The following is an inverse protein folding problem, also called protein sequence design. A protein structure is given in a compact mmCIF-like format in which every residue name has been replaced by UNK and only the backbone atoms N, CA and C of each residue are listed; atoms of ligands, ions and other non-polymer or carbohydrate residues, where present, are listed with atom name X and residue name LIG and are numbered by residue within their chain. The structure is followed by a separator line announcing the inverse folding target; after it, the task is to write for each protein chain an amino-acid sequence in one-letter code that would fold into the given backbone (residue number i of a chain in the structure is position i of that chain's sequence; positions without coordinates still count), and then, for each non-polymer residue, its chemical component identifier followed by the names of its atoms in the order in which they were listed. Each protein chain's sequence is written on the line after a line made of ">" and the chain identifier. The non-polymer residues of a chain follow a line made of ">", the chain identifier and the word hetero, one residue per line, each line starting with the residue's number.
data_IF_250163796334
#
_entry.id   IF_250163796334
#
_cell.length_a   1.000
_cell.length_b   1.000
_cell.length_c   1.000
_cell.angle_alpha   90.00
_cell.angle_beta   90.00
_cell.angle_gamma   90.00
#
_symmetry.space_group_name_H-M   'P 1'
#
loop_
_entity.id
_entity.type
_entity.pdbx_description
1 polymer ?
#
# COMPACT_ATOMS: atom_id res chain seq x y z
N UNK A 1 75.18 -20.18 -14.65
CA UNK A 1 75.02 -18.62 -15.01
C UNK A 1 72.94 -18.68 -14.37
N UNK A 2 73.14 -17.87 -13.64
CA UNK A 2 71.55 -16.97 -13.81
C UNK A 2 69.97 -17.91 -13.42
N UNK A 3 69.88 -17.61 -12.52
CA UNK A 3 68.06 -17.47 -12.10
C UNK A 3 67.63 -17.20 -13.06
N UNK A 4 65.96 -17.06 -13.26
CA UNK A 4 65.41 -16.48 -12.62
C UNK A 4 63.99 -17.27 -12.26
N UNK A 5 63.26 -17.23 -10.76
CA UNK A 5 61.66 -16.81 -10.68
C UNK A 5 60.85 -17.36 -10.64
N UNK A 6 60.00 -17.76 -10.13
CA UNK A 6 58.32 -17.78 -10.42
C UNK A 6 57.60 -18.45 -9.15
N UNK A 7 57.08 -17.64 -7.94
CA UNK A 7 55.61 -17.87 -6.81
C UNK A 7 55.52 -19.04 -6.00
N UNK A 8 56.01 -19.15 -5.04
CA UNK A 8 55.19 -19.43 -3.87
C UNK A 8 53.45 -19.08 -3.94
N UNK A 9 52.80 -19.85 -3.96
CA UNK A 9 51.12 -19.11 -3.86
C UNK A 9 50.82 -19.73 -2.08
N UNK A 10 50.96 -18.35 -1.56
CA UNK A 10 49.95 -18.72 -0.21
C UNK A 10 48.96 -18.77 -0.48
N UNK A 11 48.03 -19.21 0.12
CA UNK A 11 46.59 -19.29 0.07
C UNK A 11 46.07 -18.44 0.90
N UNK A 12 45.96 -17.30 0.59
CA UNK A 12 45.05 -16.44 1.65
C UNK A 12 43.51 -16.76 1.08
N UNK A 13 43.04 -16.84 2.62
CA UNK A 13 41.77 -17.81 3.01
C UNK A 13 40.57 -16.48 2.50
N UNK A 14 40.49 -15.73 2.08
CA UNK A 14 39.39 -14.89 1.60
C UNK A 14 38.21 -14.58 2.43
N UNK A 15 37.44 -14.50 3.61
CA UNK A 15 36.97 -14.47 4.38
C UNK A 15 36.04 -13.74 3.45
N UNK A 16 34.95 -13.89 2.31
CA UNK A 16 34.44 -13.18 2.47
C UNK A 16 33.46 -12.71 3.37
N UNK A 17 33.58 -11.26 3.47
CA UNK A 17 32.17 -10.56 3.89
C UNK A 17 30.93 -10.82 3.02
N UNK A 18 30.06 -11.62 3.18
CA UNK A 18 29.03 -11.73 3.25
C UNK A 18 28.54 -10.48 3.09
N UNK A 19 27.84 -9.98 1.93
CA UNK A 19 26.97 -8.33 1.79
C UNK A 19 25.87 -9.01 3.13
N UNK A 20 25.81 -8.52 3.96
CA UNK A 20 24.69 -8.22 5.31
C UNK A 20 23.47 -7.99 3.92
N UNK A 21 22.78 -8.73 3.49
CA UNK A 21 21.26 -8.59 2.95
C UNK A 21 20.99 -7.31 3.86
N UNK A 22 20.67 -5.82 3.35
CA UNK A 22 19.77 -4.80 3.89
C UNK A 22 18.88 -5.84 4.24
N UNK A 23 18.63 -5.86 5.82
CA UNK A 23 17.12 -6.29 6.52
C UNK A 23 16.00 -5.85 6.13
N UNK A 24 15.03 -6.20 5.72
CA UNK A 24 13.83 -5.62 5.16
C UNK A 24 13.10 -4.46 6.46
N UNK A 25 12.60 -3.58 6.07
CA UNK A 25 12.44 -2.40 7.24
C UNK A 25 11.29 -3.07 8.09
N UNK A 26 10.33 -4.04 7.59
CA UNK A 26 9.14 -4.80 8.37
C UNK A 26 9.40 -6.03 7.83
N UNK A 27 8.74 -6.53 8.77
CA UNK A 27 8.48 -7.70 8.40
C UNK A 27 7.11 -8.36 9.18
N UNK A 28 6.10 -9.71 8.31
CA UNK A 28 4.79 -10.01 8.28
C UNK A 28 4.97 -11.52 9.53
N UNK A 29 3.84 -11.32 10.26
CA UNK A 29 3.81 -12.77 11.10
C UNK A 29 2.39 -13.12 11.13
N UNK A 30 1.89 -14.60 10.37
CA UNK A 30 0.73 -15.32 10.21
C UNK A 30 0.59 -15.59 11.31
N UNK A 31 -0.91 -15.96 11.68
CA UNK A 31 -1.87 -16.14 12.93
C UNK A 31 -2.84 -16.89 12.07
N UNK A 32 -3.79 -17.87 12.79
CA UNK A 32 -4.61 -18.45 11.97
C UNK A 32 -3.90 -19.87 11.42
N UNK A 33 -4.83 -19.84 9.99
CA UNK A 33 -4.63 -21.07 9.26
C UNK A 33 -5.02 -19.75 7.80
N UNK A 34 -3.79 -20.85 6.94
CA UNK A 34 -4.39 -19.91 5.36
C UNK A 34 -5.73 -20.46 5.16
N UNK A 35 -6.66 -19.25 4.61
CA UNK A 35 -7.53 -19.40 3.71
C UNK A 35 -9.00 -20.19 4.70
N UNK A 36 -8.67 -19.51 6.02
CA UNK A 36 -10.04 -19.73 6.92
C UNK A 36 -10.36 -18.30 7.63
N UNK A 37 -11.34 -18.28 7.91
CA UNK A 37 -11.50 -16.75 8.82
C UNK A 37 -11.02 -16.39 10.05
N UNK A 38 -10.03 -17.16 10.52
CA UNK A 38 -9.23 -16.78 11.20
C UNK A 38 -7.78 -16.39 10.92
N UNK A 39 -7.19 -16.34 9.85
CA UNK A 39 -6.32 -15.91 9.41
C UNK A 39 -6.19 -14.61 9.51
N UNK A 40 -4.98 -14.42 9.96
CA UNK A 40 -4.21 -12.86 10.28
C UNK A 40 -3.07 -12.65 9.97
N UNK A 41 -2.82 -11.79 9.70
CA UNK A 41 -1.58 -11.41 9.12
C UNK A 41 -1.32 -10.16 9.62
N UNK A 42 -0.17 -10.37 10.49
CA UNK A 42 0.17 -8.77 11.63
C UNK A 42 1.36 -8.40 11.22
N UNK A 43 1.92 -7.09 11.29
CA UNK A 43 3.07 -6.53 10.98
C UNK A 43 3.74 -5.78 12.08
N UNK A 44 5.32 -6.21 12.24
CA UNK A 44 6.19 -5.81 12.49
C UNK A 44 7.30 -4.54 11.93
N UNK A 45 7.75 -3.82 12.55
CA UNK A 45 9.11 -3.13 12.33
C UNK A 45 10.65 -3.62 12.35
N UNK A 46 11.62 -3.10 12.05
CA UNK A 46 12.75 -3.32 11.78
C UNK A 46 13.17 -4.09 13.19
N UNK A 47 12.81 -3.19 14.23
CA UNK A 47 12.86 -3.89 15.72
C UNK A 47 12.37 -5.29 15.96
N UNK A 48 11.22 -5.25 15.35
CA UNK A 48 10.73 -6.76 15.70
C UNK A 48 9.21 -6.48 16.56
N UNK A 49 8.81 -5.01 16.76
CA UNK A 49 7.99 -4.58 17.53
C UNK A 49 6.53 -4.79 16.51
N UNK A 50 5.71 -5.23 16.89
CA UNK A 50 4.35 -5.04 16.30
C UNK A 50 3.91 -3.91 15.88
N UNK A 51 3.06 -3.62 14.78
CA UNK A 51 3.13 -1.91 14.77
C UNK A 51 1.19 -2.48 13.51
N UNK A 52 0.46 -1.18 13.85
CA UNK A 52 -0.74 -1.17 12.83
C UNK A 52 0.02 -0.93 11.21
N UNK A 53 -0.48 -1.26 10.41
CA UNK A 53 -0.03 -0.81 9.13
C UNK A 53 -0.56 0.02 8.69
N UNK A 54 -2.05 0.30 9.18
CA UNK A 54 -3.07 1.32 8.74
C UNK A 54 -2.60 2.60 9.67
N UNK A 55 -2.14 2.77 10.95
CA UNK A 55 -1.42 3.98 11.56
C UNK A 55 0.32 3.91 11.72
N UNK A 56 0.80 2.83 11.79
CA UNK A 56 2.27 3.33 12.17
C UNK A 56 2.70 3.17 11.37
N UNK A 57 3.11 2.29 10.00
CA UNK A 57 3.59 2.72 8.66
C UNK A 57 3.53 4.62 8.23
N UNK A 58 4.61 4.82 8.20
CA UNK A 58 4.79 6.34 7.70
C UNK A 58 4.05 6.26 6.26
N UNK A 59 3.32 7.30 6.17
CA UNK A 59 2.50 7.50 4.51
C UNK A 59 3.47 7.85 3.28
N UNK A 60 4.83 8.57 3.76
CA UNK A 60 5.76 9.44 2.97
C UNK A 60 7.04 8.13 3.19
N UNK A 61 7.57 7.88 2.35
CA UNK A 61 9.15 6.61 2.37
C UNK A 61 9.60 7.98 2.90
N UNK A 62 10.34 7.82 3.24
CA UNK A 62 11.81 8.35 3.97
C UNK A 62 12.96 8.45 2.58
N UNK A 63 13.29 9.61 2.34
CA UNK A 63 14.65 9.84 1.39
C UNK A 63 15.62 9.42 1.79
N UNK A 64 16.91 9.26 1.24
CA UNK A 64 17.92 9.13 1.22
C UNK A 64 18.87 10.58 1.77
N UNK A 65 17.78 11.57 1.29
CA UNK A 65 18.51 13.19 1.45
C UNK A 65 17.71 13.42 3.05
N UNK A 66 17.21 13.10 3.86
CA UNK A 66 16.66 13.62 5.17
C UNK A 66 17.88 13.37 5.87
N UNK A 67 18.76 12.54 5.74
CA UNK A 67 19.44 11.71 6.52
C UNK A 67 21.00 12.85 6.69
N UNK A 68 20.98 14.11 6.07
CA UNK A 68 22.58 14.73 5.93
C UNK A 68 22.09 16.10 5.94
N UNK A 69 21.05 16.79 5.67
CA UNK A 69 20.91 18.00 5.64
C UNK A 69 20.41 19.21 6.94
N UNK A 70 21.14 19.94 7.81
CA UNK A 70 19.90 20.67 8.75
C UNK A 70 18.84 21.65 8.44
N UNK A 71 18.16 21.46 9.00
CA UNK A 71 16.68 21.94 8.72
C UNK A 71 16.74 23.83 8.44
N UNK A 72 17.66 24.12 7.39
CA UNK A 72 17.33 25.67 6.84
C UNK A 72 17.96 25.74 5.56
N UNK A 73 16.86 25.51 4.17
CA UNK A 73 17.28 25.35 2.64
C UNK A 73 16.87 23.80 2.35
N UNK A 74 14.91 24.04 2.53
CA UNK A 74 15.01 23.11 1.49
C UNK A 74 14.63 24.06 0.43
N UNK A 75 15.76 23.87 -0.92
CA UNK A 75 15.19 24.08 -1.97
C UNK A 75 14.34 22.96 -2.71
N UNK A 76 13.80 23.65 -3.07
CA UNK A 76 13.11 22.88 -4.48
C UNK A 76 13.71 21.78 -5.55
N UNK A 77 14.84 21.19 -5.01
CA UNK A 77 15.00 20.05 -6.10
C UNK A 77 14.28 19.09 -6.30
N UNK A 78 13.79 19.08 -7.30
CA UNK A 78 12.65 17.83 -7.83
C UNK A 78 13.15 16.67 -7.28
N UNK A 79 13.08 16.25 -6.31
CA UNK A 79 12.89 14.95 -5.52
C UNK A 79 11.92 14.39 -6.05
N UNK A 80 11.60 13.12 -5.91
CA UNK A 80 10.48 12.48 -6.66
C UNK A 80 9.25 12.16 -5.36
N UNK A 81 8.77 12.52 -5.03
CA UNK A 81 7.91 11.99 -3.98
C UNK A 81 7.68 10.51 -3.49
N UNK A 82 8.21 10.17 -2.33
CA UNK A 82 7.67 8.31 -2.40
C UNK A 82 6.91 8.37 -1.82
N UNK A 83 5.67 7.20 -1.46
CA UNK A 83 5.18 6.48 -0.36
C UNK A 83 5.49 5.08 -0.12
N UNK A 84 4.81 4.73 1.29
CA UNK A 84 4.68 3.74 0.91
C UNK A 84 3.50 3.05 1.30
N UNK A 85 3.16 1.78 0.35
CA UNK A 85 2.25 1.13 -0.24
C UNK A 85 2.25 -0.32 0.87
N UNK A 86 1.26 -0.47 1.37
CA UNK A 86 0.86 -1.86 1.64
C UNK A 86 0.64 -2.65 0.63
N UNK A 87 0.82 -3.69 0.52
CA UNK A 87 0.42 -4.76 -0.39
C UNK A 87 -0.65 -5.48 0.39
N UNK A 88 -1.72 -5.43 0.37
CA UNK A 88 -3.18 -6.55 0.47
C UNK A 88 -2.64 -7.74 -0.56
N UNK A 89 -3.15 -7.83 -1.65
CA UNK A 89 -3.49 -8.82 -2.77
C UNK A 89 -2.50 -8.72 -3.51
N UNK A 90 -1.77 -9.77 -4.08
CA UNK A 90 -0.68 -10.19 -4.94
C UNK A 90 -1.48 -9.94 -6.10
N UNK A 91 -0.57 -9.43 -7.45
CA UNK A 91 -1.11 -9.55 -9.02
C UNK A 91 -1.77 -10.74 -9.32
N UNK A 92 -2.58 -11.54 -10.28
CA UNK A 92 -3.11 -12.55 -10.32
C UNK A 92 -3.72 -13.54 -9.47
N UNK A 93 -3.80 -12.71 -8.46
CA UNK A 93 -4.56 -14.02 -7.42
C UNK A 93 -6.41 -13.40 -7.12
N UNK A 94 -7.25 -14.18 -6.34
CA UNK A 94 -8.70 -13.90 -6.16
C UNK A 94 -8.94 -13.56 -4.61
N UNK A 95 -8.27 -14.24 -3.83
CA UNK A 95 -8.96 -14.16 -2.35
C UNK A 95 -8.99 -12.29 -2.20
N UNK A 96 -10.19 -11.59 -1.55
CA UNK A 96 -10.39 -10.58 -1.20
C UNK A 96 -9.11 -10.05 0.32
N UNK A 97 -8.34 -9.98 -0.30
CA UNK A 97 -7.38 -9.27 1.40
C UNK A 97 -7.73 -8.07 1.77
N UNK A 98 -7.56 -7.34 3.02
CA UNK A 98 -7.84 -5.99 3.27
C UNK A 98 -7.20 -6.47 4.78
N UNK A 99 -6.47 -4.76 5.21
CA UNK A 99 -6.22 -4.37 6.17
C UNK A 99 -7.44 -4.08 7.25
N UNK A 100 -7.57 -4.65 8.58
CA UNK A 100 -8.72 -5.12 8.56
C UNK A 100 -9.13 -3.93 9.81
N UNK A 101 -9.62 -2.96 9.12
CA UNK A 101 -9.63 -1.35 10.06
C UNK A 101 -10.21 -1.37 11.13
N UNK A 102 -11.29 -2.52 11.72
CA UNK A 102 -12.29 -2.56 12.51
C UNK A 102 -11.05 -3.52 13.79
N UNK A 103 -10.09 -4.07 13.64
CA UNK A 103 -9.37 -5.03 14.25
C UNK A 103 -8.03 -4.21 15.11
N UNK A 104 -7.82 -4.95 16.37
CA UNK A 104 -6.63 -4.07 16.66
C UNK A 104 -5.02 -4.86 16.27
N UNK A 105 -4.58 -3.27 15.73
CA UNK A 105 -3.14 -3.61 15.33
C UNK A 105 -3.41 -3.81 13.98
N UNK A 106 -4.60 -3.69 13.13
CA UNK A 106 -4.89 -3.54 11.59
C UNK A 106 -4.56 -4.99 10.92
N UNK A 107 -4.38 -6.06 11.31
CA UNK A 107 -3.75 -7.47 10.55
C UNK A 107 -4.76 -7.24 9.25
N UNK A 108 -3.45 -7.36 8.17
CA UNK A 108 -4.44 -8.18 6.84
C UNK A 108 -5.48 -9.74 7.10
N UNK A 109 -6.32 -9.38 6.83
CA UNK A 109 -7.45 -10.28 7.29
C UNK A 109 -7.90 -10.86 5.37
N UNK A 110 -8.57 -11.96 5.39
CA UNK A 110 -9.80 -12.16 4.06
C UNK A 110 -11.11 -11.52 4.66
N UNK A 111 -11.82 -10.43 3.13
CA UNK A 111 -12.96 -10.01 3.88
C UNK A 111 -14.12 -11.56 3.90
N UNK A 112 -15.30 -11.33 4.11
CA UNK A 112 -16.02 -12.35 4.22
C UNK A 112 -17.34 -11.92 3.78
N UNK A 113 -18.21 -12.30 3.07
CA UNK A 113 -19.23 -11.98 2.53
C UNK A 113 -19.96 -12.84 2.92
N UNK A 114 -21.46 -12.86 3.24
CA UNK A 114 -22.22 -13.75 3.85
C UNK A 114 -21.75 -14.71 4.57
N UNK A 115 -21.02 -14.84 5.36
CA UNK A 115 -20.35 -16.17 6.35
C UNK A 115 -18.94 -17.10 5.42
N UNK A 116 -19.17 -16.10 4.50
CA UNK A 116 -17.90 -17.53 3.46
C UNK A 116 -16.72 -16.27 3.15
N UNK A 117 -15.10 -16.74 3.24
CA UNK A 117 -14.40 -15.94 2.76
C UNK A 117 -14.50 -15.71 1.11
N UNK A 118 -14.47 -14.22 0.93
CA UNK A 118 -14.81 -13.36 -0.43
C UNK A 118 -13.32 -13.94 -1.46
N UNK A 119 -13.80 -14.12 -2.58
CA UNK A 119 -12.78 -14.32 -3.80
C UNK A 119 -13.42 -13.68 -4.91
N UNK A 120 -12.81 -12.35 -5.67
CA UNK A 120 -13.21 -12.05 -6.68
C UNK A 120 -12.83 -12.63 -8.13
N UNK A 121 -14.22 -12.27 -8.72
CA UNK A 121 -14.51 -12.99 -10.11
C UNK A 121 -13.06 -13.38 -10.60
N UNK A 122 -13.08 -14.00 -11.80
CA UNK A 122 -12.03 -13.89 -13.08
C UNK A 122 -13.35 -13.25 -14.16
N UNK A 123 -12.64 -11.77 -14.50
CA UNK A 123 -13.62 -11.52 -16.01
C UNK A 123 -12.77 -11.50 -16.95
N UNK A 124 -13.53 -12.07 -18.09
CA UNK A 124 -12.93 -12.40 -19.17
C UNK A 124 -12.11 -10.91 -19.49
N UNK A 125 -11.14 -10.61 -20.11
CA UNK A 125 -10.01 -11.80 -20.33
C UNK A 125 -9.18 -11.62 -19.02
N UNK A 126 -9.91 -11.10 -17.68
CA UNK A 126 -8.16 -11.00 -16.58
C UNK A 126 -9.03 -12.04 -15.92
N UNK A 127 -7.09 -12.42 -14.95
CA UNK A 127 -7.23 -13.14 -14.05
C UNK A 127 -6.70 -12.70 -12.71
N UNK A 128 -8.33 -12.69 -12.06
CA UNK A 128 -7.98 -12.07 -10.67
C UNK A 128 -7.90 -10.60 -10.75
N UNK A 129 -7.06 -9.84 -9.47
CA UNK A 129 -6.65 -8.75 -9.62
C UNK A 129 -5.73 -8.67 -10.17
N UNK A 130 -6.02 -7.38 -11.11
CA UNK A 130 -4.41 -7.42 -12.85
C UNK A 130 -3.88 -6.01 -12.07
N UNK A 131 -3.15 -5.84 -11.07
CA UNK A 131 -2.43 -4.79 -10.18
C UNK A 131 -2.09 -6.12 -9.16
N UNK A 132 -0.66 -5.65 -8.47
CA UNK A 132 -0.37 -5.63 -7.07
C UNK A 132 -1.73 -4.80 -6.31
N UNK A 133 -2.80 -4.85 -5.39
CA UNK A 133 -3.78 -4.31 -4.77
C UNK A 133 -3.11 -3.76 -3.38
N UNK A 134 -3.46 -2.75 -2.85
CA UNK A 134 -3.33 -2.53 -1.46
C UNK A 134 -3.68 -1.24 -1.01
N UNK A 135 -3.29 -0.46 0.15
CA UNK A 135 -3.29 1.10 0.46
C UNK A 135 -2.26 1.60 0.88
N UNK A 136 -2.59 2.73 0.89
CA UNK A 136 -1.65 3.52 1.33
C UNK A 136 -1.63 3.68 2.89
N UNK A 137 -0.40 3.67 3.59
CA UNK A 137 -1.29 3.76 5.55
C UNK A 137 -0.73 5.46 5.45
N UNK A 138 -1.54 5.41 6.70
CA UNK A 138 -2.53 6.75 7.02
C UNK A 138 -3.23 7.86 6.49
N UNK A 139 -3.80 7.33 5.54
CA UNK A 139 -4.82 7.67 5.06
C UNK A 139 -6.12 7.41 5.32
N UNK A 140 -7.34 7.91 4.75
CA UNK A 140 -8.90 7.94 5.54
C UNK A 140 -9.85 8.58 4.17
N UNK A 141 -10.91 7.79 3.81
CA UNK A 141 -12.02 8.29 3.18
C UNK A 141 -12.64 8.41 4.38
N UNK A 142 -12.86 9.43 4.94
CA UNK A 142 -13.83 9.77 5.97
C UNK A 142 -15.47 9.42 5.42
N UNK A 143 -16.16 8.59 5.95
CA UNK A 143 -17.73 8.22 5.58
C UNK A 143 -18.71 9.74 6.04
N UNK A 144 -18.25 10.47 6.85
CA UNK A 144 -18.86 11.98 6.87
C UNK A 144 -18.32 12.85 6.49
N UNK A 145 -17.53 12.89 5.17
CA UNK A 145 -17.03 13.83 4.27
C UNK A 145 -17.70 13.35 3.03
N UNK A 146 -18.46 14.48 2.67
CA UNK A 146 -18.56 14.49 0.69
C UNK A 146 -17.78 14.99 0.49
N UNK A 147 -17.20 14.22 -0.57
CA UNK A 147 -16.38 14.34 -1.67
C UNK A 147 -17.18 15.51 -2.93
N UNK A 148 -16.66 16.49 -3.21
CA UNK A 148 -17.36 17.53 -4.32
C UNK A 148 -17.12 16.89 -5.69
N UNK A 149 -16.42 15.92 -6.03
CA UNK A 149 -16.35 15.33 -7.14
C UNK A 149 -17.02 14.55 -7.74
N UNK A 150 -17.09 13.39 -6.51
CA UNK A 150 -18.00 12.30 -6.94
C UNK A 150 -19.77 12.50 -6.10
N UNK A 151 -19.51 13.35 -5.42
CA UNK A 151 -20.90 13.68 -4.71
C UNK A 151 -21.11 13.02 -3.54
N UNK A 152 -20.07 11.68 -3.24
CA UNK A 152 -20.44 10.44 -2.75
C UNK A 152 -19.70 11.16 -1.00
N UNK A 153 -19.54 10.10 -0.03
CA UNK A 153 -19.36 10.09 0.89
C UNK A 153 -18.22 8.88 0.99
N UNK A 154 -16.98 8.90 1.40
CA UNK A 154 -15.72 7.75 1.59
C UNK A 154 -15.97 6.80 2.13
N UNK A 155 -15.53 5.96 2.02
CA UNK A 155 -15.94 4.35 2.04
C UNK A 155 -15.41 3.96 3.43
N UNK A 156 -15.04 4.67 4.39
CA UNK A 156 -14.46 4.35 5.17
C UNK A 156 -13.47 3.50 5.08
N UNK A 157 -12.57 3.43 4.37
CA UNK A 157 -11.17 2.80 3.98
C UNK A 157 -9.78 3.74 4.07
N UNK A 158 -8.93 3.14 4.32
CA UNK A 158 -8.30 3.82 3.39
C UNK A 158 -7.44 3.79 2.08
N UNK A 159 -6.76 4.86 1.58
CA UNK A 159 -6.74 4.97 0.19
C UNK A 159 -6.19 3.48 -0.39
N UNK A 160 -6.98 3.66 -1.75
CA UNK A 160 -6.82 2.47 -2.62
C UNK A 160 -5.43 2.52 -3.40
N UNK A 161 -4.68 1.46 -4.02
CA UNK A 161 -3.57 1.56 -4.87
C UNK A 161 -3.49 0.48 -5.71
N UNK A 162 -3.56 0.59 -6.78
CA UNK A 162 -2.74 -0.25 -8.25
C UNK A 162 -1.65 -0.13 -8.47
N UNK A 163 -0.62 -1.14 -8.08
CA UNK A 163 0.94 -1.24 -8.29
C UNK A 163 1.28 -1.67 -9.45
N UNK A 164 1.27 -0.83 -10.59
CA UNK A 164 1.72 -1.59 -12.29
C UNK A 164 3.24 -2.23 -12.41
N UNK A 165 3.86 -2.42 -11.21
CA UNK A 165 4.89 -3.12 -11.95
C UNK A 165 5.20 -4.68 -12.60
N UNK A 166 6.24 -4.44 -13.25
CA UNK A 166 6.31 -6.37 -13.29
C UNK A 166 6.34 -7.29 -12.45
N UNK A 167 6.69 -6.69 -10.97
CA UNK A 167 6.74 -8.33 -9.84
C UNK A 167 5.62 -8.01 -9.57
N UNK A 168 5.52 -9.71 -9.23
CA UNK A 168 4.80 -10.12 -8.54
C UNK A 168 4.48 -9.75 -6.81
N UNK A 169 3.58 -8.78 -6.37
CA UNK A 169 4.49 -9.04 -4.87
C UNK A 169 3.78 -9.37 -3.70
N UNK A 170 4.05 -9.89 -2.55
CA UNK A 170 3.62 -10.85 -1.57
C UNK A 170 2.82 -9.89 -0.68
N UNK A 171 1.53 -10.93 -0.04
CA UNK A 171 0.31 -9.87 0.59
C UNK A 171 1.11 -9.46 2.03
N UNK A 172 1.14 -8.23 2.69
CA UNK A 172 1.89 -7.89 3.35
C UNK A 172 3.41 -6.90 3.32
N UNK A 173 3.65 -7.19 2.14
CA UNK A 173 5.25 -6.40 2.01
C UNK A 173 4.74 -4.82 1.62
N UNK A 174 5.58 -4.01 2.31
CA UNK A 174 5.65 -2.89 2.22
C UNK A 174 6.34 -2.28 0.58
N UNK A 175 6.36 -1.59 0.23
CA UNK A 175 6.48 -1.25 -0.87
C UNK A 175 6.54 0.15 -1.21
N UNK A 176 7.83 0.77 -1.66
CA UNK A 176 8.19 2.07 -1.99
C UNK A 176 7.62 2.33 -3.38
N UNK A 177 6.82 3.44 -3.30
CA UNK A 177 5.90 3.37 -5.01
C UNK A 177 6.22 4.94 -4.90
N UNK A 178 5.84 5.44 -6.57
CA UNK A 178 5.56 6.65 -7.03
C UNK A 178 3.91 6.68 -7.59
N UNK A 179 3.65 8.03 -7.43
CA UNK A 179 2.10 8.17 -7.90
C UNK A 179 2.07 8.31 -8.59
N UNK A 180 1.55 8.03 -10.02
CA UNK A 180 1.32 8.74 -11.35
C UNK A 180 -0.48 8.83 -11.98
N UNK A 181 -1.07 8.69 -10.55
CA UNK A 181 -2.51 9.32 -11.33
C UNK A 181 -3.69 8.76 -10.37
N UNK A 182 -4.78 8.89 -10.23
CA UNK A 182 -5.87 8.43 -9.65
C UNK A 182 -7.44 8.62 -10.70
N UNK A 183 -7.78 6.89 -10.66
CA UNK A 183 -9.29 7.18 -10.65
C UNK A 183 -10.15 7.28 -9.85
N UNK A 184 -11.39 7.99 -9.99
CA UNK A 184 -12.79 8.55 -8.67
C UNK A 184 -13.90 7.13 -9.25
N UNK A 185 -13.61 6.03 -8.60
CA UNK A 185 -14.33 5.21 -8.62
C UNK A 185 -15.75 5.31 -7.51
N UNK A 186 -17.02 5.49 -7.68
CA UNK A 186 -17.95 5.29 -7.27
C UNK A 186 -18.50 3.42 -6.87
N UNK A 187 -18.28 3.40 -5.98
CA UNK A 187 -18.52 1.94 -5.10
C UNK A 187 -19.56 1.88 -5.00
N UNK A 188 -20.83 1.76 -5.20
CA UNK A 188 -22.30 1.35 -4.63
C UNK A 188 -22.42 2.58 -3.96
N UNK A 189 -22.55 3.79 -4.07
CA UNK A 189 -22.71 5.13 -3.52
C UNK A 189 -21.77 5.38 -2.95
N UNK A 190 -20.80 5.24 -2.50
CA UNK A 190 -19.58 5.45 -1.51
C UNK A 190 -18.35 6.39 -2.37
N UNK A 191 -17.48 6.76 -2.44
CA UNK A 191 -16.60 7.68 -2.83
C UNK A 191 -15.32 6.66 -2.78
N UNK A 192 -14.37 5.91 -3.79
CA UNK A 192 -13.65 4.81 -3.36
C UNK A 192 -12.38 5.40 -4.51
N UNK A 193 -11.09 6.29 -3.61
CA UNK A 193 -10.29 6.66 -4.89
C UNK A 193 -9.43 5.73 -4.97
N UNK A 194 -9.01 5.13 -6.28
CA UNK A 194 -7.98 4.17 -7.16
C UNK A 194 -6.75 4.91 -7.84
N UNK A 195 -5.85 4.45 -6.91
CA UNK A 195 -4.41 5.07 -6.57
C UNK A 195 -3.55 4.70 -8.03
N UNK A 196 -2.83 4.93 -8.76
CA UNK A 196 -2.10 4.15 -10.21
C UNK A 196 -0.92 4.67 -9.68
N UNK A 197 -0.11 3.53 -9.35
CA UNK A 197 1.66 4.22 -9.08
C UNK A 197 2.20 2.95 -9.31
N UNK A 198 3.84 2.82 -9.63
CA UNK A 198 4.93 1.76 -9.60
C UNK A 198 5.61 1.99 -8.60
N UNK A 199 6.12 0.50 -8.61
CA UNK A 199 7.02 0.98 -7.28
C UNK A 199 8.77 1.21 -7.71
N UNK A 200 9.46 1.73 -6.97
CA UNK A 200 10.88 2.47 -7.29
C UNK A 200 11.87 1.49 -8.12
N UNK A 201 11.23 -0.17 -7.44
CA UNK A 201 12.79 -0.54 -7.55
C UNK A 201 11.99 -1.77 -8.88
N UNK A 202 11.20 -1.27 -10.13
CA UNK A 202 10.56 -1.92 -11.08
C UNK A 202 11.59 -1.14 -12.37
N UNK A 203 11.66 -1.94 -13.14
CA UNK A 203 12.98 -1.49 -14.19
C UNK A 203 12.52 -0.67 -15.11
N UNK A 204 11.25 -0.57 -15.30
CA UNK A 204 10.64 0.51 -16.15
C UNK A 204 10.27 2.01 -15.29
N UNK A 205 9.99 1.53 -13.67
CA UNK A 205 9.81 3.18 -13.55
C UNK A 205 10.59 4.25 -13.68
N UNK A 206 11.79 4.50 -14.00
CA UNK A 206 12.65 5.59 -14.43
C UNK A 206 11.98 5.63 -15.97
N UNK A 207 11.10 5.56 -16.40
CA UNK A 207 10.43 5.75 -17.97
C UNK A 207 8.66 6.58 -17.37
N UNK A 208 8.24 5.93 -16.08
CA UNK A 208 7.02 6.22 -15.69
C UNK A 208 6.76 7.17 -14.78
N UNK A 209 6.05 8.99 -15.21
CA UNK A 209 6.71 9.61 -13.92
C UNK A 209 5.51 10.31 -14.04
N UNK A 210 4.16 10.15 -14.38
CA UNK A 210 2.66 10.48 -14.93
C UNK A 210 1.92 9.71 -15.69
N UNK A 211 0.81 9.94 -15.68
CA UNK A 211 -0.24 9.08 -16.18
C UNK A 211 -0.46 8.86 -17.38
N UNK A 212 0.02 9.54 -18.26
CA UNK A 212 0.09 9.90 -20.03
C UNK A 212 1.55 8.61 -19.87
N UNK A 213 2.60 8.10 -19.28
CA UNK A 213 3.36 7.59 -19.76
C UNK A 213 3.05 6.35 -19.45
N UNK A 214 1.96 6.12 -18.37
CA UNK A 214 1.46 4.98 -18.38
C UNK A 214 0.86 4.29 -19.78
N UNK A 215 0.18 5.32 -20.45
CA UNK A 215 -0.56 5.41 -21.57
C UNK A 215 0.44 4.87 -22.46
N UNK A 216 1.20 5.56 -22.59
CA UNK A 216 2.37 5.18 -23.72
C UNK A 216 3.17 4.11 -23.84
N UNK A 217 3.41 3.85 -22.54
CA UNK A 217 4.50 2.72 -22.17
C UNK A 217 3.86 1.11 -21.92
N UNK A 218 2.62 1.58 -21.36
CA UNK A 218 1.27 -0.18 -21.20
C UNK A 218 0.20 0.56 -22.04
N UNK A 219 -0.13 0.47 -23.23
CA UNK A 219 -1.22 0.88 -24.15
C UNK A 219 -2.16 -0.41 -23.06
N UNK A 220 -3.50 -0.09 -23.52
CA UNK A 220 -4.67 -0.34 -23.32
C UNK A 220 -4.77 -1.36 -21.60
N UNK A 221 -3.89 -0.73 -20.49
CA UNK A 221 -4.06 -1.03 -19.68
C UNK A 221 -4.64 -0.06 -18.67
N UNK A 222 -4.63 1.29 -18.99
CA UNK A 222 -5.68 1.75 -18.35
C UNK A 222 -7.40 1.71 -18.15
N UNK A 223 -7.23 1.39 -19.84
CA UNK A 223 -8.70 0.73 -20.11
C UNK A 223 -9.28 -0.47 -19.45
N UNK A 224 -8.27 -1.26 -19.52
CA UNK A 224 -8.47 -2.71 -18.50
C UNK A 224 -8.42 -2.17 -17.02
N UNK A 225 -7.85 -1.50 -16.96
CA UNK A 225 -8.50 -0.76 -15.51
C UNK A 225 -9.77 -0.55 -14.75
N UNK A 226 -10.12 0.72 -15.83
CA UNK A 226 -11.79 1.29 -15.70
C UNK A 226 -12.12 -0.29 -15.92
N UNK A 227 -12.57 -1.08 -16.89
CA UNK A 227 -13.17 -2.44 -17.10
C UNK A 227 -13.07 -2.80 -16.02
N UNK A 228 -12.16 -3.40 -15.54
CA UNK A 228 -12.08 -4.48 -14.42
C UNK A 228 -13.15 -3.55 -13.25
N UNK A 229 -12.65 -2.87 -12.71
CA UNK A 229 -13.80 -2.21 -11.72
C UNK A 229 -15.08 -1.63 -11.87
N UNK A 230 -15.46 -1.48 -12.98
CA UNK A 230 -16.79 -1.17 -13.83
C UNK A 230 -17.26 -2.72 -13.48
N UNK A 231 -16.50 -3.85 -13.66
CA UNK A 231 -17.47 -5.05 -13.59
C UNK A 231 -16.73 -6.19 -12.59
N UNK A 232 -16.13 -5.84 -11.91
CA UNK A 232 -15.72 -6.69 -10.82
C UNK A 232 -16.37 -7.52 -9.73
N UNK A 233 -17.84 -6.83 -9.94
CA UNK A 233 -19.02 -7.43 -8.78
C UNK A 233 -20.29 -8.00 -9.42
N UNK A 234 -20.49 -7.39 -10.90
CA UNK A 234 -21.48 -8.28 -12.03
C UNK A 234 -21.40 -9.76 -11.90
N UNK A 235 -20.65 -10.23 -11.70
CA UNK A 235 -20.49 -12.17 -10.84
C UNK A 235 -21.31 -12.01 -10.05
N UNK A 236 -21.45 -11.10 -8.80
CA UNK A 236 -21.87 -11.08 -7.61
C UNK A 236 -23.25 -10.82 -7.60
N UNK A 237 -24.15 -10.89 -8.46
CA UNK A 237 -25.06 -10.07 -8.77
C UNK A 237 -25.49 -8.44 -8.49
N UNK A 238 -24.30 -7.50 -8.43
CA UNK A 238 -24.39 -5.76 -8.63
C UNK A 238 -24.34 -5.31 -10.12
N UNK A 239 -24.84 -4.33 -10.12
CA UNK A 239 -24.91 -3.12 -11.02
C UNK A 239 -23.18 -2.49 -11.16
N UNK A 240 -23.10 -2.87 -12.48
CA UNK A 240 -21.63 -1.68 -12.65
C UNK A 240 -21.68 -0.78 -11.79
N UNK A 241 -20.13 -0.21 -11.21
CA UNK A 241 -19.70 0.66 -11.13
C UNK A 241 -19.52 1.91 -12.01
N UNK A 242 -19.62 2.89 -11.35
CA UNK A 242 -19.71 4.39 -11.89
C UNK A 242 -18.33 5.12 -11.65
N UNK A 243 -18.05 5.91 -12.43
CA UNK A 243 -17.07 6.76 -12.46
C UNK A 243 -17.17 8.38 -12.24
N UNK A 244 -16.64 8.88 -11.43
CA UNK A 244 -16.57 10.65 -11.59
C UNK A 244 -15.89 10.77 -12.89
N UNK A 245 -15.82 11.91 -13.57
CA UNK A 245 -14.88 12.30 -14.53
C UNK A 245 -15.22 11.75 -16.09
N UNK A 246 -16.24 10.89 -16.26
CA UNK A 246 -16.53 9.80 -17.24
C UNK A 246 -15.44 8.91 -16.80
N UNK A 247 -14.60 8.24 -16.12
CA UNK A 247 -13.64 7.40 -15.91
C UNK A 247 -12.38 7.91 -16.51
N UNK A 248 -12.36 9.20 -16.81
CA UNK A 248 -10.37 9.76 -16.80
C UNK A 248 -9.93 9.65 -15.72
N UNK A 249 -8.82 9.32 -16.04
CA UNK A 249 -7.30 9.17 -15.14
C UNK A 249 -7.33 10.52 -14.89
N UNK A 250 -7.35 11.24 -13.51
CA UNK A 250 -5.78 12.17 -13.82
C UNK A 250 -5.01 12.18 -13.30
N UNK A 251 -4.09 13.59 -13.36
CA UNK A 251 -2.39 13.09 -13.03
C UNK A 251 -2.10 12.95 -11.90
N UNK A 252 -0.90 12.97 -11.76
CA UNK A 252 -0.25 12.50 -10.31
C UNK A 252 -0.52 13.77 -9.00
N UNK A 253 -0.36 15.05 -9.56
CA UNK A 253 -0.18 16.42 -9.22
C UNK A 253 -2.06 16.69 -8.44
N UNK A 254 -3.24 15.74 -8.96
CA UNK A 254 -4.27 15.59 -8.66
C UNK A 254 -4.58 14.38 -7.52
N UNK A 255 -3.63 13.44 -7.58
CA UNK A 255 -3.73 12.19 -7.04
C UNK A 255 -2.93 12.90 -5.73
N UNK A 256 -1.99 13.37 -5.71
CA UNK A 256 -0.97 14.14 -4.62
C UNK A 256 -2.70 14.70 -3.74
N UNK A 257 -2.70 15.72 -4.27
CA UNK A 257 -4.01 16.59 -3.76
C UNK A 257 -5.13 15.74 -2.94
N UNK A 258 -5.65 14.69 -3.62
CA UNK A 258 -6.62 13.66 -3.22
C UNK A 258 -5.76 12.60 -1.94
N UNK A 259 -4.59 12.24 -1.89
CA UNK A 259 -3.68 11.66 -0.73
C UNK A 259 -3.65 12.83 0.40
N UNK A 260 -3.45 13.71 0.11
CA UNK A 260 -3.15 14.07 1.36
C UNK A 260 -4.41 14.79 1.66
N UNK A 261 -5.57 15.07 1.21
CA UNK A 261 -6.55 14.97 1.99
C UNK A 261 -7.15 14.27 2.87
N UNK A 262 -7.05 13.00 2.36
CA UNK A 262 -6.95 10.74 3.04
C UNK A 262 -6.52 11.15 4.12
N UNK A 263 -4.80 12.01 4.50
CA UNK A 263 -4.01 11.98 4.87
C UNK A 263 -4.25 12.86 6.23
N UNK A 264 -5.35 13.98 5.74
CA UNK A 264 -5.60 15.02 6.73
C UNK A 264 -7.03 14.35 7.74
N UNK A 265 -7.89 13.89 6.67
CA UNK A 265 -8.75 12.69 7.38
C UNK A 265 -8.35 12.14 8.43
N UNK A 266 -7.27 11.23 7.74
CA UNK A 266 -6.72 10.40 9.13
C UNK A 266 -5.97 10.60 10.24
N UNK A 267 -5.36 11.84 10.72
CA UNK A 267 -4.85 12.67 11.17
C UNK A 267 -5.89 13.34 12.10
N UNK A 268 -7.27 13.76 12.00
CA UNK A 268 -8.10 14.55 12.57
C UNK A 268 -8.89 12.74 13.38
N UNK A 269 -8.99 10.92 12.70
CA UNK A 269 -9.40 10.43 13.09
C UNK A 269 -8.52 10.15 14.24
N UNK A 270 -7.15 9.97 14.34
CA UNK A 270 -5.98 9.26 15.20
C UNK A 270 -6.20 10.63 16.05
N UNK A 271 -6.41 11.91 16.00
CA UNK A 271 -6.63 12.58 17.18
C UNK A 271 -7.94 12.93 17.71
N UNK A 272 -9.01 12.29 17.62
CA UNK A 272 -10.11 12.24 17.92
C UNK A 272 -11.12 13.97 17.57
N UNK A 273 -10.62 14.38 16.23
CA UNK A 273 -10.93 15.32 15.86
C UNK A 273 -12.07 14.85 14.67
N UNK A 274 -12.31 13.56 14.09
CA UNK A 274 -13.19 13.45 13.49
C UNK A 274 -14.43 11.78 14.37
N UNK A 275 -15.24 11.65 14.03
CA UNK A 275 -15.83 10.55 14.55
C UNK A 275 -15.31 8.86 13.88
N UNK A 276 -14.40 7.90 14.24
CA UNK A 276 -14.10 6.92 13.64
C UNK A 276 -14.96 6.00 13.58
N UNK A 277 -16.26 5.97 13.98
CA UNK A 277 -16.89 5.11 13.99
C UNK A 277 -16.45 3.77 15.32
N UNK A 278 -16.33 2.67 13.95
CA UNK A 278 -15.52 1.19 14.17
C UNK A 278 -14.54 0.95 13.62
N UNK A 279 -13.80 1.73 13.64
CA UNK A 279 -12.39 2.33 13.53
C UNK A 279 -11.81 1.59 14.68
N UNK A 280 -10.61 1.04 14.02
CA UNK A 280 -9.81 0.62 15.49
C UNK A 280 -8.21 1.29 15.35
N UNK A 281 -8.32 2.65 16.01
CA UNK A 281 -7.23 2.97 16.20
C UNK A 281 -6.02 2.92 17.19
N UNK A 282 -6.08 2.02 17.45
CA UNK A 282 -4.88 1.28 18.13
C UNK A 282 -3.19 1.10 17.48
N UNK A 283 -2.46 1.92 17.99
CA UNK A 283 -1.15 1.80 17.31
C UNK A 283 0.11 2.02 18.31
N UNK A 284 1.16 2.18 18.28
CA UNK A 284 2.34 2.14 19.04
C UNK A 284 3.87 3.25 18.67
N UNK A 285 3.41 3.46 17.76
CA UNK A 285 4.75 4.85 16.90
C UNK A 285 3.95 6.36 16.73
N UNK A 286 2.72 6.48 16.74
CA UNK A 286 2.12 7.62 16.81
C UNK A 286 1.94 8.54 17.88
N UNK A 287 3.07 9.55 17.94
CA UNK A 287 3.28 10.68 18.59
C UNK A 287 2.17 11.36 18.90
N UNK A 288 1.48 11.48 19.99
CA UNK A 288 0.51 12.43 20.33
C UNK A 288 -0.97 11.58 20.09
N UNK A 289 -1.06 10.44 19.77
CA UNK A 289 -2.09 9.58 19.44
C UNK A 289 -3.04 9.24 20.80
N UNK A 290 -4.21 9.23 21.45
CA UNK A 290 -4.42 9.27 22.40
C UNK A 290 -5.34 7.49 22.48
N UNK A 291 -4.43 6.92 21.41
CA UNK A 291 -5.01 5.35 20.78
C UNK A 291 -3.54 4.64 20.85
N UNK A 292 -2.63 5.36 21.36
CA UNK A 292 -1.11 4.82 21.32
C UNK A 292 -0.96 3.42 22.65
N UNK A 293 -0.87 2.27 22.57
CA UNK A 293 -0.52 1.39 23.43
C UNK A 293 0.93 1.17 23.98
N UNK A 294 1.07 -0.30 24.59
CA UNK A 294 2.33 -0.15 25.19
C UNK A 294 3.35 -1.20 24.23
N UNK A 295 4.23 -1.71 24.06
CA UNK A 295 4.59 -2.99 23.39
C UNK A 295 4.07 -4.59 24.13
N UNK A 296 4.23 -4.16 24.91
CA UNK A 296 3.44 -5.87 25.53
C UNK A 296 2.09 -5.60 25.68
N UNK A 297 1.16 -4.46 25.41
CA UNK A 297 -0.33 -4.35 24.98
C UNK A 297 -0.10 -4.87 23.37
N UNK A 298 0.90 -4.47 22.82
CA UNK A 298 0.98 -5.04 21.40
C UNK A 298 1.10 -6.42 21.16
N UNK A 299 2.15 -7.19 21.92
CA UNK A 299 2.18 -8.49 21.89
C UNK A 299 1.07 -9.41 22.34
N UNK A 300 0.72 -8.95 23.47
CA UNK A 300 -0.68 -9.39 24.15
C UNK A 300 -2.02 -9.76 22.81
N UNK A 301 -2.22 -8.64 22.22
CA UNK A 301 -3.02 -8.99 21.25
C UNK A 301 -2.84 -9.70 20.22
N UNK A 302 -1.32 -9.86 19.64
CA UNK A 302 -1.48 -11.18 18.53
C UNK A 302 -1.07 -12.48 19.12
N UNK A 303 -1.13 -12.67 20.84
CA UNK A 303 -0.99 -13.73 21.15
C UNK A 303 -2.60 -14.30 21.51
N UNK A 304 -3.35 -13.41 21.50
CA UNK A 304 -4.64 -13.89 22.41
C UNK A 304 -5.47 -14.53 21.22
#
# INVERSE_FOLDING_TARGET
>A
MRAPRGLSRLLLAARGWGRLGAMARYSTEQRGRPNSPDYRLYFKNADGKYISPFHDIPLLAASKEDKEIPAKRAKTTGSEVLYNMIVEVPRWTNAKMEIATEEPLNPIKQDIKKGKLRYVANIFPHKGYIWNYGALPQTWEDPNHTDTITGCCGDNDPIDVCEIGSKVRSSGEIVQVKVLGVLALVDEGETDWKIIAISVDDPEAHKIHDIDDVKKHKPGYLEATVDWFRLYKVPDDKPENRFAFNGEFKDKDFAAEIIKSTHEHWKALLHKKADGGTINCTNVLVSGSPFCCSEEDARSIVQS
#
